data_IF_318083091075
#
_entry.id   IF_318083091075
#
_cell.length_a   1.000
_cell.length_b   1.000
_cell.length_c   1.000
_cell.angle_alpha   90.00
_cell.angle_beta   90.00
_cell.angle_gamma   90.00
#
_symmetry.space_group_name_H-M   'P 1'
#
loop_
_entity.id
_entity.type
_entity.pdbx_description
1 polymer ?
#
# COMPACT_ATOMS: atom_id res chain seq x y z
N UNK A 1 -3.48 -12.81 21.46
CA UNK A 1 -1.92 -12.19 21.56
C UNK A 1 -2.12 -11.23 20.13
N UNK A 2 -1.64 -9.52 20.94
CA UNK A 2 -1.86 -8.83 20.04
C UNK A 2 -0.64 -7.87 20.35
N UNK A 3 -0.13 -7.69 19.05
CA UNK A 3 1.45 -6.56 19.22
C UNK A 3 1.41 -5.82 18.68
N UNK A 4 2.02 -4.23 18.76
CA UNK A 4 2.05 -2.75 18.15
C UNK A 4 3.63 -2.21 18.18
N UNK A 5 3.93 -1.76 17.17
CA UNK A 5 4.85 -0.77 17.39
C UNK A 5 4.42 0.39 16.61
N UNK A 6 4.18 1.30 17.58
CA UNK A 6 3.86 3.02 16.92
C UNK A 6 5.73 3.77 16.72
N UNK A 7 6.21 4.29 15.48
CA UNK A 7 7.41 5.16 15.23
C UNK A 7 6.89 6.20 14.72
N UNK A 8 7.61 7.64 15.60
CA UNK A 8 7.40 8.55 14.90
C UNK A 8 9.01 8.99 14.29
N UNK A 9 8.62 9.73 13.43
CA UNK A 9 10.24 9.99 12.65
C UNK A 9 9.73 11.56 12.30
N UNK A 10 10.65 12.77 12.58
CA UNK A 10 11.31 14.20 12.08
C UNK A 10 12.23 14.43 11.13
N UNK A 11 11.06 14.60 9.59
CA UNK A 11 12.45 14.85 8.56
C UNK A 11 12.62 16.24 8.91
N UNK A 12 14.04 16.89 8.80
CA UNK A 12 14.83 18.23 8.94
C UNK A 12 15.57 18.50 7.87
N UNK A 13 14.93 18.65 6.34
CA UNK A 13 16.07 19.03 5.78
C UNK A 13 16.18 20.91 5.57
N UNK A 14 16.93 21.21 4.93
CA UNK A 14 17.18 22.84 4.21
C UNK A 14 15.30 23.25 3.42
N UNK A 15 14.80 22.05 2.67
CA UNK A 15 13.82 22.13 1.81
C UNK A 15 12.66 21.48 2.59
N UNK A 16 12.65 20.91 3.41
CA UNK A 16 10.96 20.16 4.40
C UNK A 16 11.36 19.78 5.59
N UNK A 17 10.16 20.16 5.78
CA UNK A 17 10.02 19.91 7.51
C UNK A 17 9.04 19.01 7.40
N UNK A 18 9.20 17.88 7.99
CA UNK A 18 7.90 16.91 7.96
C UNK A 18 7.92 16.17 9.01
N UNK A 19 7.10 15.95 9.91
CA UNK A 19 6.25 14.61 11.06
C UNK A 19 5.45 13.80 9.94
N UNK A 20 6.06 12.13 10.44
CA UNK A 20 5.87 10.94 10.13
C UNK A 20 5.76 10.07 11.02
N UNK A 21 4.22 9.38 11.33
CA UNK A 21 4.14 8.48 12.65
C UNK A 21 3.52 7.51 11.97
N UNK A 22 4.04 6.15 12.36
CA UNK A 22 3.64 5.09 11.59
C UNK A 22 3.06 4.12 12.92
N UNK A 23 1.96 3.23 12.92
CA UNK A 23 1.60 2.22 13.98
C UNK A 23 1.28 0.96 13.18
N UNK A 24 2.03 0.05 13.00
CA UNK A 24 2.14 -1.82 13.13
C UNK A 24 0.98 -2.20 14.42
N UNK A 25 0.40 -3.09 13.95
CA UNK A 25 -0.57 -4.34 14.55
C UNK A 25 -0.41 -5.22 13.68
N UNK A 26 -0.34 -6.45 15.04
CA UNK A 26 -0.36 -8.32 14.61
C UNK A 26 -1.60 -8.19 15.53
N UNK A 27 -3.07 -8.75 15.00
CA UNK A 27 -4.21 -8.75 15.54
C UNK A 27 -4.32 -10.49 15.33
N UNK A 28 -4.34 -11.51 15.95
CA UNK A 28 -4.84 -12.68 15.81
C UNK A 28 -6.10 -13.18 16.07
N UNK A 29 -6.80 -13.69 15.00
CA UNK A 29 -7.82 -13.94 14.74
C UNK A 29 -8.45 -15.22 15.39
N UNK A 30 -7.37 -16.50 15.33
CA UNK A 30 -7.29 -17.28 15.69
C UNK A 30 -5.93 -18.14 15.93
N UNK A 31 -5.71 -19.77 16.56
CA UNK A 31 -4.56 -20.02 16.49
C UNK A 31 -3.94 -20.01 14.93
N UNK A 32 -4.40 -19.83 13.77
CA UNK A 32 -3.70 -20.20 13.21
C UNK A 32 -3.96 -19.14 12.03
N UNK A 33 -4.65 -18.08 12.09
CA UNK A 33 -5.14 -16.75 11.60
C UNK A 33 -4.68 -15.74 12.03
N UNK A 34 -4.35 -14.44 11.54
CA UNK A 34 -4.52 -13.28 11.95
C UNK A 34 -4.40 -12.27 10.80
N UNK A 35 -4.20 -10.77 11.19
CA UNK A 35 -4.17 -9.85 10.08
C UNK A 35 -3.24 -8.77 10.65
N UNK A 36 -2.91 -7.79 9.95
CA UNK A 36 -2.06 -6.62 10.64
C UNK A 36 -2.98 -5.42 9.94
N UNK A 37 -2.49 -4.51 11.49
CA UNK A 37 -3.01 -3.52 10.76
C UNK A 37 -2.04 -2.23 10.28
N UNK A 38 -1.98 -1.15 10.06
CA UNK A 38 -0.89 -0.06 9.37
C UNK A 38 -1.29 1.20 9.36
N UNK A 39 -1.05 1.94 10.31
CA UNK A 39 -1.81 3.28 10.36
C UNK A 39 -0.48 4.50 10.03
N UNK A 40 -0.63 4.93 8.84
CA UNK A 40 0.74 6.20 8.31
C UNK A 40 -0.11 7.45 8.45
N UNK A 41 0.65 8.12 9.47
CA UNK A 41 0.04 9.34 9.44
C UNK A 41 1.58 10.55 9.07
N UNK A 42 1.03 11.42 8.20
CA UNK A 42 1.92 12.42 7.45
C UNK A 42 1.54 13.89 7.98
N UNK A 43 2.35 14.98 8.23
CA UNK A 43 2.31 16.22 8.41
C UNK A 43 3.50 17.38 7.83
N UNK A 44 3.48 18.08 7.24
CA UNK A 44 4.47 19.28 6.45
C UNK A 44 4.15 20.04 7.46
N UNK A 45 5.60 20.86 8.40
CA UNK A 45 5.12 21.47 8.98
C UNK A 45 5.70 22.84 8.89
N UNK A 46 6.34 22.97 7.19
CA UNK A 46 7.06 24.59 6.70
C UNK A 46 5.32 25.17 6.35
N UNK A 47 4.69 24.60 6.17
CA UNK A 47 3.30 25.55 5.45
C UNK A 47 3.01 25.48 4.03
N UNK A 48 3.54 25.15 3.20
CA UNK A 48 3.61 24.02 1.75
C UNK A 48 2.10 22.84 2.25
N UNK A 49 1.98 23.46 0.95
CA UNK A 49 0.73 22.56 0.43
C UNK A 49 1.37 21.21 -0.11
N UNK A 50 1.96 19.71 -0.05
CA UNK A 50 2.56 19.28 -0.28
C UNK A 50 1.43 17.71 -0.88
N UNK A 51 1.56 16.74 -1.59
CA UNK A 51 1.96 15.46 -1.82
C UNK A 51 2.28 14.54 -0.81
N UNK A 52 1.47 13.63 -0.30
CA UNK A 52 1.58 12.83 1.24
C UNK A 52 1.32 11.88 0.08
N UNK A 53 2.19 10.49 0.12
CA UNK A 53 2.40 9.19 -0.28
C UNK A 53 3.05 8.04 0.60
N UNK A 54 1.52 7.36 0.47
CA UNK A 54 1.84 5.66 1.29
C UNK A 54 1.93 4.88 0.24
N UNK A 55 3.66 4.24 0.02
CA UNK A 55 4.18 3.42 -0.98
C UNK A 55 4.00 2.08 0.10
N UNK A 56 3.43 1.22 -0.50
CA UNK A 56 3.63 -0.44 0.17
C UNK A 56 3.93 -1.51 -1.47
N UNK A 57 5.26 -2.15 -0.73
CA UNK A 57 5.82 -3.11 -1.93
C UNK A 57 5.56 -4.56 -1.49
N UNK A 58 5.12 -5.86 -1.79
CA UNK A 58 4.74 -6.57 -1.74
C UNK A 58 5.53 -7.73 -2.89
N UNK A 59 6.53 -8.41 -2.13
CA UNK A 59 7.01 -8.97 -3.36
C UNK A 59 6.13 -10.29 -4.19
N UNK A 60 6.11 -11.03 -5.20
CA UNK A 60 5.19 -11.61 -5.80
C UNK A 60 5.89 -11.96 -7.08
N UNK A 61 4.55 -12.31 -7.51
CA UNK A 61 4.06 -12.38 -9.09
C UNK A 61 3.30 -10.76 -9.88
N UNK A 62 2.52 -10.66 -9.14
CA UNK A 62 1.40 -9.55 -9.27
C UNK A 62 0.73 -8.78 -8.40
N UNK A 63 -0.21 -8.29 -8.97
CA UNK A 63 -1.13 -7.36 -7.62
C UNK A 63 -2.68 -7.32 -8.53
N UNK A 64 -3.59 -7.44 -8.15
CA UNK A 64 -5.02 -7.04 -8.85
C UNK A 64 -5.60 -6.08 -7.64
N UNK A 65 -6.58 -5.46 -8.40
CA UNK A 65 -7.00 -4.33 -7.46
C UNK A 65 -8.77 -4.73 -7.88
N UNK A 66 -9.08 -4.61 -6.65
CA UNK A 66 -10.66 -4.79 -6.62
C UNK A 66 -11.53 -3.54 -6.03
N UNK A 67 -12.77 -3.62 -5.93
CA UNK A 67 -13.62 -2.73 -5.06
C UNK A 67 -14.25 -3.76 -4.23
N UNK A 68 -14.60 -3.18 -2.93
CA UNK A 68 -14.63 -4.20 -2.21
C UNK A 68 -16.09 -5.48 -2.55
N UNK A 69 -17.01 -5.02 -3.39
CA UNK A 69 -17.83 -5.45 -4.05
C UNK A 69 -17.35 -6.71 -4.80
N UNK A 70 -16.19 -6.89 -5.41
CA UNK A 70 -15.70 -7.90 -5.92
C UNK A 70 -15.46 -7.32 -7.45
N UNK A 71 -15.94 -6.61 -7.39
CA UNK A 71 -15.94 -5.87 -8.98
C UNK A 71 -14.37 -5.21 -9.47
N UNK A 72 -13.71 -5.71 -10.51
CA UNK A 72 -12.40 -5.03 -10.41
C UNK A 72 -12.07 -3.36 -10.45
N UNK A 73 -11.30 -2.69 -9.80
CA UNK A 73 -11.07 -1.07 -9.76
C UNK A 73 -11.24 -0.69 -10.76
N UNK A 74 -11.78 0.21 -11.90
CA UNK A 74 -11.77 1.11 -12.84
C UNK A 74 -10.29 1.55 -12.95
N UNK A 75 -9.02 1.01 -13.38
CA UNK A 75 -8.05 1.34 -13.28
C UNK A 75 -7.43 2.16 -15.02
N UNK A 76 -7.03 3.55 -15.03
CA UNK A 76 -7.18 4.17 -15.87
C UNK A 76 -5.15 4.18 -16.46
N UNK A 77 -4.97 3.96 -17.63
CA UNK A 77 -3.42 4.23 -17.57
C UNK A 77 -2.99 5.50 -17.65
N UNK A 78 -2.07 5.96 -16.63
CA UNK A 78 -1.56 6.69 -16.03
C UNK A 78 -0.35 7.11 -16.88
N UNK A 79 0.09 7.60 -17.48
CA UNK A 79 1.37 8.76 -17.92
C UNK A 79 2.27 8.80 -16.61
N UNK A 80 3.61 8.23 -16.26
CA UNK A 80 4.43 8.69 -15.48
C UNK A 80 4.64 9.93 -15.04
N UNK A 81 4.11 11.14 -15.52
CA UNK A 81 4.64 12.47 -15.92
C UNK A 81 3.81 12.86 -14.44
N UNK A 82 2.73 11.43 -14.17
CA UNK A 82 1.56 12.58 -12.28
C UNK A 82 2.56 12.26 -11.12
N UNK A 83 3.97 10.89 -11.41
CA UNK A 83 4.68 11.08 -10.09
C UNK A 83 6.54 11.71 -10.80
N UNK A 84 6.19 12.91 -9.96
CA UNK A 84 7.64 13.66 -10.07
C UNK A 84 8.42 13.18 -9.37
N UNK A 85 9.72 13.76 -9.46
CA UNK A 85 10.47 13.26 -8.25
C UNK A 85 11.73 11.78 -8.77
N UNK A 86 13.07 12.47 -8.46
CA UNK A 86 13.65 11.28 -8.10
C UNK A 86 13.76 9.91 -7.86
N UNK A 87 12.95 9.72 -6.94
CA UNK A 87 12.27 8.28 -6.39
C UNK A 87 11.44 7.51 -7.10
N UNK A 88 10.57 8.27 -7.80
CA UNK A 88 9.40 7.77 -8.61
C UNK A 88 10.03 7.17 -10.08
N UNK A 89 11.46 7.65 -10.43
CA UNK A 89 11.97 7.26 -11.82
C UNK A 89 12.48 5.22 -11.88
N UNK A 90 11.99 5.31 -10.38
CA UNK A 90 12.24 3.60 -10.18
C UNK A 90 10.88 2.70 -10.35
N UNK A 91 9.86 3.49 -10.53
CA UNK A 91 8.70 2.49 -11.02
C UNK A 91 7.94 2.50 -12.11
N UNK A 92 7.52 1.61 -12.48
CA UNK A 92 6.54 1.91 -13.69
C UNK A 92 5.58 1.99 -13.68
N UNK A 93 4.49 2.35 -14.09
CA UNK A 93 3.08 2.34 -13.07
C UNK A 93 2.20 2.04 -14.57
N UNK A 94 1.49 1.20 -14.03
CA UNK A 94 0.25 0.41 -15.03
C UNK A 94 -0.75 0.82 -14.92
N UNK A 95 -1.75 1.42 -14.00
CA UNK A 95 -2.59 2.60 -13.95
C UNK A 95 -2.74 3.57 -12.65
N UNK A 96 -3.56 4.03 -12.78
CA UNK A 96 -4.21 5.07 -11.21
C UNK A 96 -5.50 4.34 -11.06
N UNK A 97 -6.07 5.18 -10.44
CA UNK A 97 -7.17 5.80 -10.19
C UNK A 97 -7.67 6.79 -8.90
N UNK A 98 -8.57 7.65 -9.83
CA UNK A 98 -8.85 8.99 -8.59
C UNK A 98 -9.75 8.96 -8.02
N UNK A 99 -10.18 9.36 -6.52
CA UNK A 99 -11.18 9.14 -5.80
C UNK A 99 -11.52 7.83 -5.43
N UNK A 100 -11.18 6.37 -5.02
CA UNK A 100 -11.81 5.32 -5.06
C UNK A 100 -12.56 5.11 -4.05
N UNK A 101 -13.04 4.13 -4.46
CA UNK A 101 -14.22 4.17 -3.05
C UNK A 101 -13.21 2.66 -2.47
N UNK A 102 -13.81 2.24 -1.40
CA UNK A 102 -12.96 1.32 -0.43
C UNK A 102 -12.93 0.26 -1.05
N UNK A 103 -11.30 -0.12 -0.88
CA UNK A 103 -11.04 -1.52 -2.29
C UNK A 103 -10.22 -2.26 -1.46
N UNK A 104 -9.91 -3.51 -1.92
CA UNK A 104 -8.69 -4.31 -1.82
C UNK A 104 -8.04 -4.52 -2.63
N UNK A 105 -6.04 -5.03 -2.63
CA UNK A 105 -4.87 -5.70 -3.63
C UNK A 105 -5.17 -6.67 -3.19
N UNK A 106 -5.03 -7.72 -4.15
CA UNK A 106 -4.45 -8.97 -4.15
C UNK A 106 -3.37 -9.07 -4.86
N UNK A 107 -2.30 -9.46 -3.68
CA UNK A 107 -0.99 -9.88 -3.68
C UNK A 107 -1.05 -11.35 -4.12
N UNK A 108 0.02 -11.78 -5.32
CA UNK A 108 0.18 -13.14 -5.68
C UNK A 108 1.29 -13.53 -5.20
N UNK A 109 1.67 -14.24 -4.12
CA UNK A 109 3.17 -14.26 -4.27
C UNK A 109 4.07 -15.46 -4.08
N UNK A 110 2.88 -16.37 -5.36
CA UNK A 110 4.47 -16.95 -6.66
C UNK A 110 4.53 -18.25 -5.74
N UNK A 111 3.86 -18.36 -4.05
CA UNK A 111 4.63 -19.74 -3.91
C UNK A 111 3.06 -20.48 -2.90
N UNK A 112 2.94 -21.67 -3.74
CA UNK A 112 1.95 -22.43 -3.19
C UNK A 112 0.54 -21.80 -2.70
N UNK A 113 0.25 -21.15 -4.25
CA UNK A 113 -1.10 -20.26 -3.55
C UNK A 113 -1.19 -19.09 -2.89
N UNK A 114 -0.72 -18.65 -1.98
CA UNK A 114 -0.69 -18.23 -1.08
C UNK A 114 -0.72 -16.61 -1.71
N UNK A 115 -1.14 -15.86 -0.88
CA UNK A 115 -1.47 -14.45 -1.31
C UNK A 115 -1.63 -13.61 0.16
N UNK A 116 -1.03 -11.91 -0.52
CA UNK A 116 -1.34 -11.00 0.70
C UNK A 116 -2.62 -10.28 0.37
N UNK A 117 -3.60 -10.36 0.89
CA UNK A 117 -4.55 -8.93 0.58
C UNK A 117 -4.67 -8.24 1.21
N UNK A 118 -4.97 -6.87 0.83
CA UNK A 118 -4.93 -5.66 1.53
C UNK A 118 -5.75 -5.12 1.11
N UNK A 119 -6.44 -4.61 1.94
CA UNK A 119 -7.72 -3.76 2.33
C UNK A 119 -7.46 -2.04 2.98
N UNK A 120 -8.26 -1.74 2.22
CA UNK A 120 -7.54 0.00 2.15
C UNK A 120 -8.99 0.84 2.04
N UNK A 121 -9.50 1.42 3.25
CA UNK A 121 -10.65 1.97 3.22
C UNK A 121 -9.97 3.43 3.02
N UNK A 122 -10.64 4.04 2.17
CA UNK A 122 -10.34 5.19 0.92
C UNK A 122 -10.51 7.01 2.03
N UNK A 123 -10.68 7.89 0.91
CA UNK A 123 -11.07 8.87 1.37
C UNK A 123 -11.39 9.94 0.11
N UNK A 124 -11.63 11.04 -0.06
CA UNK A 124 -12.05 12.09 -1.14
C UNK A 124 -10.46 12.77 -0.97
N UNK A 125 -10.07 13.31 -2.33
CA UNK A 125 -8.62 13.24 -2.62
C UNK A 125 -7.64 12.81 -2.97
N UNK A 126 -7.58 11.24 -2.88
CA UNK A 126 -6.75 10.28 -2.91
C UNK A 126 -6.84 9.80 -4.58
N UNK A 127 -5.63 9.61 -5.02
CA UNK A 127 -5.15 9.00 -6.09
C UNK A 127 -3.93 8.06 -5.94
N UNK A 128 -5.05 6.78 -6.76
CA UNK A 128 -4.15 5.03 -6.45
C UNK A 128 -3.58 5.10 -7.90
N UNK A 129 -2.37 4.28 -7.49
CA UNK A 129 -1.21 3.83 -8.61
C UNK A 129 -1.41 2.71 -7.95
N UNK A 130 -0.63 1.73 -9.35
CA UNK A 130 -0.58 0.36 -9.71
C UNK A 130 0.27 0.66 -10.54
N UNK A 131 1.52 -0.38 -9.30
CA UNK A 131 3.20 0.00 -9.98
C UNK A 131 3.30 -1.18 -10.00
N UNK A 132 4.44 -1.06 -10.62
CA UNK A 132 5.86 -2.05 -10.53
C UNK A 132 7.02 -1.29 -10.30
N UNK A 133 7.75 -1.43 -9.25
CA UNK A 133 9.30 -1.69 -8.73
C UNK A 133 10.30 -2.12 -9.43
N UNK A 134 11.05 -1.82 -9.01
CA UNK A 134 12.74 -2.25 -9.20
C UNK A 134 12.73 -4.17 -9.43
N UNK A 135 13.16 -4.79 -9.79
CA UNK A 135 13.26 -6.14 -9.61
C UNK A 135 14.11 -6.64 -8.10
N UNK A 136 13.70 -7.55 -7.13
CA UNK A 136 14.27 -7.96 -6.31
C UNK A 136 15.29 -9.01 -6.55
N UNK A 137 16.21 -8.97 -6.79
CA UNK A 137 17.50 -9.58 -6.71
C UNK A 137 17.85 -10.85 -5.83
N UNK A 138 17.51 -10.62 -4.82
CA UNK A 138 18.25 -10.71 -3.34
C UNK A 138 16.49 -11.79 -2.98
N UNK A 139 15.51 -11.69 -3.58
CA UNK A 139 14.42 -12.86 -3.35
C UNK A 139 14.99 -13.82 -3.17
N UNK A 140 14.30 -14.94 -2.03
CA UNK A 140 14.94 -16.42 -1.77
C UNK A 140 14.47 -17.37 -2.92
N UNK A 141 13.34 -17.33 -3.52
CA UNK A 141 12.81 -18.40 -5.11
C UNK A 141 13.67 -17.12 -6.05
N UNK A 142 14.26 -18.30 -6.55
CA UNK A 142 15.07 -17.93 -7.67
C UNK A 142 14.18 -17.12 -8.86
N UNK A 143 12.64 -17.98 -9.12
CA UNK A 143 11.91 -17.98 -9.82
C UNK A 143 11.54 -15.97 -10.33
N UNK A 144 11.51 -15.83 -8.87
CA UNK A 144 10.78 -14.40 -8.59
C UNK A 144 11.91 -13.07 -8.74
N UNK A 145 13.42 -13.63 -9.29
CA UNK A 145 14.29 -12.55 -8.76
C UNK A 145 14.37 -11.61 -10.26
N UNK A 146 13.86 -12.59 -11.40
CA UNK A 146 13.34 -11.37 -12.28
C UNK A 146 12.15 -11.00 -12.66
N UNK A 147 11.41 -11.00 -11.92
CA UNK A 147 10.39 -10.12 -11.61
C UNK A 147 10.43 -9.11 -10.89
N UNK A 148 9.47 -7.75 -11.96
CA UNK A 148 8.88 -6.87 -11.17
C UNK A 148 8.33 -6.46 -9.43
N UNK A 149 8.85 -6.16 -8.45
CA UNK A 149 8.14 -6.37 -7.44
C UNK A 149 6.80 -5.62 -7.57
N UNK A 150 5.71 -6.14 -7.21
CA UNK A 150 4.32 -5.06 -7.22
C UNK A 150 4.66 -4.28 -5.95
N UNK A 151 3.85 -3.13 -6.61
CA UNK A 151 3.96 -2.23 -6.05
C UNK A 151 2.47 -1.47 -5.44
N UNK A 152 2.32 -0.66 -4.73
CA UNK A 152 0.91 0.74 -4.73
C UNK A 152 1.17 1.41 -4.13
N UNK A 153 0.81 2.45 -4.72
CA UNK A 153 1.21 4.21 -4.34
C UNK A 153 0.13 4.60 -3.62
N UNK A 154 -0.38 5.51 -2.52
CA UNK A 154 -1.80 6.15 -2.60
C UNK A 154 -0.99 7.05 -2.14
N UNK A 155 -1.48 8.51 -2.99
CA UNK A 155 -1.34 9.80 -3.15
C UNK A 155 -2.56 10.77 -2.94
N UNK A 156 -2.15 11.46 -1.85
CA UNK A 156 -3.17 12.68 -1.18
C UNK A 156 -2.41 13.95 -1.21
N UNK A 157 -3.22 15.16 -1.59
CA UNK A 157 -2.52 16.40 -1.47
C UNK A 157 -3.31 16.68 0.25
N UNK A 158 -2.78 17.66 0.78
CA UNK A 158 -2.90 18.30 1.99
C UNK A 158 -2.91 17.20 3.16
N UNK A 159 -3.09 17.83 4.05
CA UNK A 159 -2.28 17.08 5.37
C UNK A 159 -3.31 15.66 5.13
N UNK A 160 -2.09 14.71 6.06
CA UNK A 160 -2.50 13.01 5.90
C UNK A 160 -2.50 12.70 7.88
N UNK A 161 -2.72 13.87 8.45
CA UNK A 161 -2.58 13.57 10.07
C UNK A 161 -3.46 13.19 10.37
N UNK A 162 -4.98 14.22 10.14
CA UNK A 162 -6.31 13.73 10.51
C UNK A 162 -6.91 12.55 9.89
N UNK A 163 -6.44 12.51 8.66
CA UNK A 163 -6.92 11.78 7.47
C UNK A 163 -6.14 10.46 6.87
N UNK A 164 -5.56 9.90 7.90
CA UNK A 164 -4.40 8.91 8.30
C UNK A 164 -4.20 7.99 7.18
N UNK A 165 -3.37 7.39 5.83
CA UNK A 165 -3.44 6.31 5.69
C UNK A 165 -3.68 5.27 6.26
N UNK A 166 -4.49 4.04 6.08
CA UNK A 166 -5.01 2.74 6.87
C UNK A 166 -4.65 1.78 5.25
N UNK A 167 -4.20 0.72 5.95
CA UNK A 167 -4.51 -0.28 5.52
C UNK A 167 -4.75 -1.52 6.61
N UNK A 168 -5.05 -3.02 6.20
CA UNK A 168 -5.34 -4.03 6.49
C UNK A 168 -5.34 -4.87 6.21
N UNK A 169 -4.14 -5.82 6.60
CA UNK A 169 -3.43 -6.94 5.84
C UNK A 169 -3.75 -8.26 6.18
N UNK A 170 -4.25 -9.20 5.19
CA UNK A 170 -4.70 -10.80 5.37
C UNK A 170 -3.82 -11.36 4.44
N UNK A 171 -2.60 -12.10 5.14
CA UNK A 171 -2.30 -13.15 4.41
C UNK A 171 -3.33 -14.62 4.30
N UNK A 172 -3.65 -15.70 3.10
CA UNK A 172 -4.37 -16.81 3.25
C UNK A 172 -3.60 -17.15 1.69
N UNK A 173 -3.98 -18.55 1.92
CA UNK A 173 -3.53 -19.66 0.96
C UNK A 173 -3.98 -20.81 0.68
N UNK A 174 -3.47 -21.77 0.31
CA UNK A 174 -3.92 -23.06 0.46
C UNK A 174 -5.64 -23.30 -0.23
N UNK A 175 -6.19 -22.67 -0.63
CA UNK A 175 -7.67 -22.34 -1.12
C UNK A 175 -8.59 -21.98 -0.05
N UNK A 176 -8.13 -21.66 0.89
CA UNK A 176 -8.58 -20.92 2.03
C UNK A 176 -9.17 -19.32 1.54
N UNK A 177 -10.19 -18.50 2.00
CA UNK A 177 -10.66 -17.60 1.47
C UNK A 177 -10.02 -16.83 2.53
N UNK A 178 -10.10 -15.27 2.27
CA UNK A 178 -9.99 -14.33 3.04
C UNK A 178 -11.03 -13.62 4.31
N UNK A 179 -10.75 -14.08 5.45
CA UNK A 179 -11.85 -13.45 6.51
C UNK A 179 -12.70 -12.41 6.33
N UNK A 180 -11.64 -11.20 6.44
CA UNK A 180 -12.30 -9.67 6.65
C UNK A 180 -12.67 -9.63 5.10
N UNK A 181 -14.00 -8.84 5.63
CA UNK A 181 -15.32 -9.22 4.59
C UNK A 181 -15.74 -7.60 3.89
N UNK A 182 -15.23 -6.26 4.92
CA UNK A 182 -15.25 -5.27 5.04
C UNK A 182 -14.22 -4.32 5.72
N UNK A 183 -13.61 -3.04 5.53
CA UNK A 183 -13.35 -2.06 6.17
C UNK A 183 -14.02 -1.11 5.80
N UNK A 184 -13.84 -0.11 7.22
CA UNK A 184 -15.42 1.34 6.82
C UNK A 184 -13.82 2.42 7.69
#
# INVERSE_FOLDING_TARGET
YHQYVDAVNHFHTSEIKAEQRRMLSIIRSSPHTGYYVDIFRSDVTDGEDRYHDYIYHNMGTGSEFFLLSGQPMPMSASPLDSLSGKGYSYFTTLGSCENPDNFYVDYHLGIDDTHMRMFVPTGKGRTVYQLNSLFNHRYYEPSLRTLPVPALLIRQKSEAWDHPFIAVYEPYGNGAKSQIRSVY
#
